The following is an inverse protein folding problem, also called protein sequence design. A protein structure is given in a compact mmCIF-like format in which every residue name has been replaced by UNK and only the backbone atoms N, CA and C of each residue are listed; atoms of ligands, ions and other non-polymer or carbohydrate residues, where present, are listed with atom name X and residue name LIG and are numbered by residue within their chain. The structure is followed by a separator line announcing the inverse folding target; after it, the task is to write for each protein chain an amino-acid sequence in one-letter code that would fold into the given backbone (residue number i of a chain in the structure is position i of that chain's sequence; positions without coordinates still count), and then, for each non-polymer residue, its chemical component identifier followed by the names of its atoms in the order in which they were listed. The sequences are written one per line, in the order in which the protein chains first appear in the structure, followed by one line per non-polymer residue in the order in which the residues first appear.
data_IF_507892886904
#
_entry.id   IF_507892886904
#
_cell.length_a   1.000
_cell.length_b   1.000
_cell.length_c   1.000
_cell.angle_alpha   90.00
_cell.angle_beta   90.00
_cell.angle_gamma   90.00
#
_symmetry.space_group_name_H-M   'P 1'
#
loop_
_entity.id
_entity.type
_entity.pdbx_description
1 polymer ?
#
# COMPACT_ATOMS: atom_id res chain seq x y z
N UNK A 1 -74.01 11.74 58.52
CA UNK A 1 -73.85 11.49 60.26
C UNK A 1 -72.36 12.32 59.81
N UNK A 2 -72.06 13.23 60.18
CA UNK A 2 -70.39 13.64 60.11
C UNK A 2 -69.66 13.75 60.99
N UNK A 3 -68.25 13.49 60.57
CA UNK A 3 -67.72 13.14 62.33
C UNK A 3 -66.57 14.41 61.74
N UNK A 4 -66.79 15.21 62.41
CA UNK A 4 -65.68 16.16 62.70
C UNK A 4 -64.48 15.65 63.48
N UNK A 5 -63.27 16.06 62.95
CA UNK A 5 -62.17 15.93 63.49
C UNK A 5 -60.81 16.34 63.34
N UNK A 6 -60.46 17.55 63.74
CA UNK A 6 -59.38 17.93 64.04
C UNK A 6 -58.26 18.43 63.28
N UNK A 7 -58.17 19.77 63.16
CA UNK A 7 -56.52 20.61 62.89
C UNK A 7 -55.28 20.21 62.75
N UNK A 8 -54.90 21.10 62.42
CA UNK A 8 -53.27 21.13 61.76
C UNK A 8 -52.47 22.21 62.16
N UNK A 9 -51.24 21.71 62.78
CA UNK A 9 -50.12 22.49 62.73
C UNK A 9 -49.44 22.51 61.94
N UNK A 10 -48.52 23.88 61.61
CA UNK A 10 -47.80 24.13 60.22
C UNK A 10 -46.39 23.00 60.34
N UNK A 11 -45.96 23.22 59.52
CA UNK A 11 -44.34 22.39 59.29
C UNK A 11 -43.65 23.77 58.52
N UNK A 12 -42.71 24.04 59.25
CA UNK A 12 -41.91 25.05 58.51
C UNK A 12 -41.19 24.63 57.69
N UNK A 13 -40.76 25.57 56.04
CA UNK A 13 -40.39 25.21 55.31
C UNK A 13 -38.67 25.60 55.29
N UNK A 14 -38.02 24.55 55.76
CA UNK A 14 -36.48 24.81 55.40
C UNK A 14 -36.16 23.85 53.94
N UNK A 15 -35.38 25.41 53.12
CA UNK A 15 -35.04 24.49 51.66
C UNK A 15 -33.56 24.06 52.06
N UNK A 16 -33.98 22.60 51.95
CA UNK A 16 -32.58 21.91 51.74
C UNK A 16 -32.45 22.00 50.23
N UNK A 17 -31.02 23.23 49.92
CA UNK A 17 -30.59 23.48 48.37
C UNK A 17 -29.57 21.81 48.58
N UNK A 18 -29.96 20.87 47.83
CA UNK A 18 -29.31 20.09 47.26
C UNK A 18 -27.96 20.70 45.74
N UNK A 19 -27.03 21.18 46.68
CA UNK A 19 -25.91 21.32 45.09
C UNK A 19 -25.71 19.59 45.07
N UNK A 20 -26.34 19.30 43.54
CA UNK A 20 -26.07 18.45 42.96
C UNK A 20 -24.95 18.18 42.22
N UNK A 21 -23.59 18.06 42.48
CA UNK A 21 -22.22 17.48 42.07
C UNK A 21 -22.79 16.79 40.65
N UNK A 22 -22.87 17.28 40.08
CA UNK A 22 -22.35 16.07 38.85
C UNK A 22 -20.89 16.19 38.55
N UNK A 23 -20.52 15.00 39.38
CA UNK A 23 -18.87 14.79 38.51
C UNK A 23 -19.17 14.21 37.29
N UNK A 24 -19.25 14.70 36.58
CA UNK A 24 -18.74 13.69 34.88
C UNK A 24 -17.57 13.27 35.02
N UNK A 25 -17.84 12.02 35.49
CA UNK A 25 -16.80 11.26 35.47
C UNK A 25 -15.97 10.92 33.87
N UNK A 26 -14.90 11.93 33.30
CA UNK A 26 -14.46 11.18 32.59
C UNK A 26 -13.94 10.43 32.33
N UNK A 27 -14.84 9.19 32.26
CA UNK A 27 -13.80 7.81 31.72
C UNK A 27 -12.94 8.51 30.57
N UNK A 28 -11.45 8.83 30.69
CA UNK A 28 -10.90 8.52 29.29
C UNK A 28 -10.95 6.83 28.26
N UNK A 29 -11.79 7.36 27.58
CA UNK A 29 -12.25 5.95 26.69
C UNK A 29 -10.62 5.10 26.61
N UNK A 30 -10.52 4.02 26.68
CA UNK A 30 -8.96 3.80 26.39
C UNK A 30 -9.45 2.93 25.18
N UNK A 31 -8.95 3.75 24.53
CA UNK A 31 -8.36 3.72 22.55
C UNK A 31 -7.86 2.44 23.00
N UNK A 32 -8.56 1.30 22.19
CA UNK A 32 -7.02 0.48 22.54
C UNK A 32 -6.52 0.79 21.34
N UNK A 33 -5.68 0.87 20.91
CA UNK A 33 -4.97 1.20 19.84
C UNK A 33 -5.18 -0.03 18.54
N UNK A 34 -5.63 0.35 17.74
CA UNK A 34 -5.96 -1.29 16.26
C UNK A 34 -4.47 -1.20 16.25
N UNK A 35 -3.94 -2.30 15.98
CA UNK A 35 -2.77 -3.33 14.82
C UNK A 35 -3.31 -3.17 13.67
N UNK A 36 -2.53 -2.88 12.33
CA UNK A 36 -2.85 -3.81 11.13
C UNK A 36 -2.88 -5.15 11.77
N UNK A 37 -3.39 -5.58 10.70
CA UNK A 37 -3.42 -6.95 10.45
C UNK A 37 -2.40 -8.08 10.07
N UNK A 38 -2.20 -8.78 11.08
CA UNK A 38 -0.98 -9.21 10.61
C UNK A 38 -0.57 -10.10 10.10
N UNK A 39 0.40 -10.25 8.79
CA UNK A 39 0.48 -11.05 8.12
C UNK A 39 0.93 -12.60 8.21
N UNK A 40 0.44 -13.38 7.24
CA UNK A 40 -0.13 -14.43 7.30
C UNK A 40 1.48 -15.74 7.10
N UNK A 41 2.28 -15.45 6.60
CA UNK A 41 3.45 -16.20 6.60
C UNK A 41 4.54 -16.55 8.02
N UNK A 42 5.58 -17.57 8.04
CA UNK A 42 5.97 -17.91 8.83
C UNK A 42 7.19 -17.06 9.33
N UNK A 43 7.68 -15.92 8.52
CA UNK A 43 8.76 -15.23 8.87
C UNK A 43 8.11 -13.92 9.44
N UNK A 44 8.65 -12.97 10.59
CA UNK A 44 8.18 -12.09 10.91
C UNK A 44 8.71 -10.79 10.06
N UNK A 45 8.64 -9.76 9.89
CA UNK A 45 9.29 -8.84 8.71
C UNK A 45 9.76 -7.72 9.56
N UNK A 46 10.99 -7.51 8.93
CA UNK A 46 12.02 -6.14 9.37
C UNK A 46 11.48 -5.32 8.44
N UNK A 47 12.09 -3.86 8.72
CA UNK A 47 11.93 -2.81 7.32
C UNK A 47 13.31 -2.11 7.48
N UNK A 48 13.73 -1.11 7.01
CA UNK A 48 14.46 -0.76 6.59
C UNK A 48 14.49 0.71 5.82
N UNK A 49 15.32 1.52 5.85
CA UNK A 49 15.00 2.88 4.87
C UNK A 49 16.86 3.17 4.38
N UNK A 50 16.15 3.59 3.28
CA UNK A 50 17.97 4.11 3.02
C UNK A 50 17.55 5.26 1.60
N UNK A 51 18.10 6.66 1.97
CA UNK A 51 18.00 7.66 1.69
C UNK A 51 19.17 7.23 0.10
N UNK A 52 18.21 7.53 -1.11
CA UNK A 52 19.16 7.38 -2.12
C UNK A 52 19.89 8.65 -2.84
N UNK A 53 20.96 8.93 -2.85
CA UNK A 53 21.23 9.67 -3.25
C UNK A 53 21.13 10.03 -4.91
N UNK A 54 20.78 11.12 -5.96
CA UNK A 54 20.57 10.86 -7.01
C UNK A 54 19.99 12.44 -7.23
N UNK A 55 20.87 13.42 -8.16
CA UNK A 55 20.56 14.42 -8.16
C UNK A 55 19.60 14.47 -9.80
N UNK A 56 18.64 15.22 -10.26
CA UNK A 56 17.80 15.63 -10.77
C UNK A 56 17.51 16.23 -10.84
N UNK A 57 17.58 17.35 -12.35
CA UNK A 57 16.96 18.43 -12.28
C UNK A 57 16.12 18.96 -13.09
N UNK A 58 15.03 17.27 -13.31
CA UNK A 58 14.01 17.51 -14.31
C UNK A 58 12.70 16.94 -13.70
N UNK A 59 12.93 16.96 -12.35
CA UNK A 59 11.79 16.82 -11.45
C UNK A 59 10.58 17.62 -11.66
N UNK A 60 9.14 17.39 -11.94
CA UNK A 60 8.45 18.12 -12.35
C UNK A 60 7.65 18.87 -10.62
N UNK A 61 7.55 17.94 -9.97
CA UNK A 61 7.10 17.85 -8.28
C UNK A 61 8.11 18.47 -7.00
N UNK A 62 9.67 18.82 -7.96
CA UNK A 62 10.42 19.18 -6.78
C UNK A 62 10.58 20.65 -6.95
N UNK A 63 10.80 21.59 -5.56
CA UNK A 63 11.14 22.92 -5.68
C UNK A 63 12.62 23.19 -6.69
N UNK A 64 11.99 24.04 -7.78
CA UNK A 64 12.78 24.41 -8.74
C UNK A 64 13.22 23.59 -9.41
N UNK A 65 12.26 22.28 -9.58
CA UNK A 65 12.71 21.36 -10.32
C UNK A 65 13.92 20.62 -10.21
N UNK A 66 14.41 20.33 -8.92
CA UNK A 66 15.43 19.98 -8.64
C UNK A 66 15.20 19.21 -7.44
N UNK A 67 15.74 17.89 -7.55
CA UNK A 67 15.63 16.56 -6.42
C UNK A 67 17.46 16.52 -6.70
N UNK A 68 17.42 16.06 -5.27
CA UNK A 68 19.01 15.23 -4.87
C UNK A 68 19.06 14.03 -4.23
N UNK A 69 17.82 13.47 -3.95
CA UNK A 69 17.39 11.89 -3.46
C UNK A 69 16.37 11.58 -3.48
N UNK A 70 16.05 10.15 -3.17
CA UNK A 70 14.43 9.25 -3.25
C UNK A 70 14.89 8.41 -2.48
N UNK A 71 13.74 8.03 -2.02
CA UNK A 71 13.69 7.21 -0.70
C UNK A 71 13.74 5.38 -1.10
N UNK A 72 14.34 4.58 -0.84
CA UNK A 72 14.59 3.31 -0.73
C UNK A 72 13.97 2.61 0.71
N UNK A 73 12.46 2.42 0.74
CA UNK A 73 12.27 1.58 1.98
C UNK A 73 11.91 -0.35 1.55
N UNK A 74 12.77 -0.72 1.91
CA UNK A 74 13.34 -2.43 2.24
C UNK A 74 12.37 -2.91 3.52
N UNK A 75 11.25 -3.68 2.94
CA UNK A 75 10.04 -5.47 3.80
C UNK A 75 11.06 -6.33 3.66
N UNK A 76 11.33 -6.81 4.17
CA UNK A 76 12.22 -8.40 4.19
C UNK A 76 12.10 -9.65 5.44
N UNK A 77 12.09 -10.48 5.06
CA UNK A 77 11.39 -11.24 6.42
C UNK A 77 13.13 -11.57 7.51
N UNK A 78 12.46 -11.72 8.86
CA UNK A 78 13.63 -12.15 9.99
C UNK A 78 12.58 -12.78 10.81
N UNK A 79 13.91 -13.88 11.40
CA UNK A 79 13.79 -14.52 12.45
C UNK A 79 13.10 -13.84 13.98
N UNK A 80 13.67 -13.03 13.62
CA UNK A 80 13.88 -11.77 15.38
C UNK A 80 12.27 -11.73 15.33
N UNK A 81 11.59 -11.98 16.99
CA UNK A 81 10.49 -11.60 17.00
C UNK A 81 9.93 -10.40 17.33
N UNK A 82 9.14 -9.44 17.02
CA UNK A 82 8.57 -8.03 17.41
C UNK A 82 8.82 -8.13 18.98
N UNK A 83 9.50 -7.42 19.32
CA UNK A 83 10.10 -6.70 20.84
C UNK A 83 9.46 -5.90 21.01
N UNK A 84 8.78 -5.27 22.06
CA UNK A 84 8.14 -3.78 22.84
C UNK A 84 6.90 -4.27 22.17
N UNK A 85 6.33 -2.68 22.83
CA UNK A 85 5.19 -2.63 22.53
C UNK A 85 4.81 -2.35 20.93
N UNK A 86 3.42 -2.34 20.50
CA UNK A 86 3.21 -1.89 18.99
C UNK A 86 3.55 -0.53 18.55
N UNK A 87 4.31 -0.19 17.53
CA UNK A 87 5.10 1.17 17.65
C UNK A 87 3.27 1.90 16.48
N UNK A 88 3.39 3.53 16.63
CA UNK A 88 2.66 4.12 15.65
C UNK A 88 2.86 3.25 14.19
N UNK A 89 1.90 2.89 13.52
CA UNK A 89 2.33 2.48 11.92
C UNK A 89 2.76 3.77 10.78
N UNK A 90 1.68 5.04 10.64
CA UNK A 90 2.34 5.93 10.35
C UNK A 90 2.70 6.80 10.82
N UNK A 91 3.40 7.93 10.24
CA UNK A 91 4.14 8.74 11.15
C UNK A 91 3.02 9.89 11.16
N UNK A 92 3.13 10.83 12.07
CA UNK A 92 1.82 11.91 12.48
C UNK A 92 1.30 12.66 11.50
N UNK A 93 2.75 13.24 10.71
CA UNK A 93 2.22 14.08 9.52
C UNK A 93 1.07 13.37 8.61
N UNK A 94 1.41 12.33 7.75
CA UNK A 94 0.98 11.35 7.11
C UNK A 94 -0.01 11.29 7.55
N UNK A 95 -0.37 10.46 9.06
CA UNK A 95 -1.59 9.77 9.71
C UNK A 95 -2.57 11.76 9.94
N UNK A 96 -2.29 12.70 9.66
CA UNK A 96 -2.98 14.15 10.28
C UNK A 96 -3.44 14.62 8.57
N UNK A 97 -2.76 14.43 7.54
CA UNK A 97 -2.98 14.35 6.03
C UNK A 97 -4.19 13.65 5.72
N UNK A 98 -4.04 12.40 5.75
CA UNK A 98 -5.51 11.54 6.03
C UNK A 98 -6.03 11.69 6.50
N UNK A 99 -6.54 11.92 7.69
CA UNK A 99 -7.41 12.56 8.60
C UNK A 99 -8.52 13.53 8.30
N UNK A 100 -7.13 14.82 7.70
CA UNK A 100 -8.13 15.71 7.42
C UNK A 100 -8.72 15.57 5.93
N UNK A 101 -7.84 15.22 4.72
CA UNK A 101 -8.44 15.28 3.58
C UNK A 101 -9.45 14.06 3.11
N UNK A 102 -9.34 12.92 4.28
CA UNK A 102 -10.76 11.94 3.69
C UNK A 102 -11.57 11.93 5.07
N UNK A 103 -11.70 12.64 5.83
CA UNK A 103 -12.60 12.67 6.90
C UNK A 103 -12.77 11.83 8.26
N UNK A 104 -11.40 11.49 8.03
CA UNK A 104 -10.86 10.59 9.59
C UNK A 104 -11.74 11.46 10.37
N UNK A 105 -12.04 10.88 11.43
CA UNK A 105 -12.20 11.54 13.15
C UNK A 105 -10.24 12.01 13.32
N UNK A 106 -10.21 12.78 14.18
CA UNK A 106 -8.84 13.30 14.33
C UNK A 106 -8.34 11.98 15.46
N UNK A 107 -7.03 11.28 15.30
CA UNK A 107 -6.18 10.29 16.19
C UNK A 107 -6.94 8.63 15.86
N UNK A 108 -7.82 8.60 14.13
CA UNK A 108 -7.83 7.68 14.02
C UNK A 108 -7.09 6.85 13.47
N UNK A 109 -6.74 7.32 12.65
CA UNK A 109 -5.25 6.75 11.64
C UNK A 109 -4.06 7.13 12.30
N UNK A 110 -3.74 8.00 13.11
CA UNK A 110 -2.96 7.91 13.62
C UNK A 110 -2.81 6.86 15.45
N UNK A 111 -3.66 6.79 15.77
CA UNK A 111 -3.82 5.59 16.84
C UNK A 111 -3.67 3.90 16.26
N UNK A 112 -3.21 3.78 14.84
CA UNK A 112 -2.95 2.65 14.12
C UNK A 112 -1.61 2.00 14.45
N UNK A 113 -1.34 0.44 14.85
CA UNK A 113 -0.27 0.32 15.08
C UNK A 113 0.22 -0.59 14.32
N UNK A 114 1.62 -0.95 14.18
CA UNK A 114 2.18 -2.42 13.39
C UNK A 114 2.86 -3.04 14.25
N UNK A 115 3.68 -4.20 13.93
CA UNK A 115 4.40 -5.16 14.57
C UNK A 115 5.95 -5.57 13.80
N UNK A 116 5.66 -4.82 12.71
CA UNK A 116 7.30 -4.68 12.10
C UNK A 116 8.33 -3.76 12.52
N UNK A 117 9.75 -4.57 12.56
CA UNK A 117 10.68 -4.22 13.22
C UNK A 117 11.81 -3.57 12.21
N UNK A 118 12.05 -2.39 12.70
CA UNK A 118 13.12 -1.31 12.50
C UNK A 118 14.69 -1.84 12.46
N UNK A 119 15.37 -2.33 11.45
CA UNK A 119 16.58 -2.40 11.68
C UNK A 119 16.72 -3.71 12.21
N UNK A 120 15.22 -4.57 11.87
CA UNK A 120 15.94 -5.76 12.36
C UNK A 120 17.34 -7.06 11.54
N UNK A 121 17.51 -7.78 12.22
CA UNK A 121 18.70 -8.53 11.23
C UNK A 121 17.92 -9.45 10.03
N UNK A 122 18.47 -9.35 8.78
CA UNK A 122 17.97 -10.45 7.78
C UNK A 122 17.44 -11.49 7.88
N UNK A 123 17.57 -12.83 7.21
CA UNK A 123 17.51 -13.80 7.66
C UNK A 123 18.87 -14.48 7.47
N UNK A 124 19.56 -15.35 8.23
CA UNK A 124 20.38 -16.52 7.58
C UNK A 124 20.42 -17.31 7.34
N UNK A 125 21.44 -18.11 6.13
CA UNK A 125 21.54 -19.37 5.40
C UNK A 125 21.27 -20.26 6.81
N UNK A 126 20.32 -21.52 6.05
CA UNK A 126 20.20 -22.33 7.50
C UNK A 126 21.51 -23.04 7.64
N UNK A 127 22.47 -23.22 6.69
CA UNK A 127 23.99 -23.88 6.77
C UNK A 127 24.78 -23.03 6.06
N UNK A 128 26.08 -23.43 6.31
CA UNK A 128 26.88 -23.12 5.47
C UNK A 128 27.42 -23.42 3.73
N UNK A 129 26.64 -24.83 3.86
CA UNK A 129 26.65 -25.14 2.00
C UNK A 129 25.36 -25.02 1.65
N UNK A 130 24.14 -24.37 1.80
CA UNK A 130 23.33 -23.61 0.98
C UNK A 130 24.04 -22.47 0.65
N UNK A 131 24.95 -21.71 0.38
CA UNK A 131 25.65 -20.76 -0.41
C UNK A 131 25.15 -19.64 0.55
N UNK A 132 25.22 -18.03 -0.03
CA UNK A 132 24.81 -17.10 0.40
C UNK A 132 23.39 -17.21 -0.14
N UNK A 133 22.38 -16.49 1.39
CA UNK A 133 20.55 -16.40 0.50
C UNK A 133 21.01 -15.13 0.12
N UNK A 134 19.62 -15.49 -1.06
CA UNK A 134 19.59 -14.52 -2.10
C UNK A 134 17.60 -14.46 -2.09
N UNK A 135 17.04 -13.49 -1.33
CA UNK A 135 15.67 -14.09 -1.61
C UNK A 135 15.24 -13.29 -2.15
N UNK A 136 13.96 -13.58 -3.12
CA UNK A 136 13.00 -13.32 -4.45
C UNK A 136 12.95 -12.22 -4.14
N UNK A 137 13.24 -10.59 -4.72
CA UNK A 137 12.76 -9.33 -4.57
C UNK A 137 12.45 -8.78 -5.41
N UNK A 138 11.26 -7.51 -5.03
CA UNK A 138 10.39 -7.50 -5.79
C UNK A 138 10.56 -5.69 -5.49
N UNK A 139 10.50 -5.00 -6.81
CA UNK A 139 10.31 -3.73 -6.38
C UNK A 139 9.00 -3.18 -6.90
N UNK A 140 8.75 -2.18 -5.70
CA UNK A 140 7.17 -1.47 -5.81
C UNK A 140 7.27 -0.23 -5.83
N UNK A 141 6.59 0.09 -6.44
CA UNK A 141 5.93 2.24 -6.17
C UNK A 141 4.31 2.16 -6.14
N UNK A 142 4.67 3.18 -5.35
CA UNK A 142 3.02 3.97 -4.10
C UNK A 142 2.34 4.62 -5.44
N UNK A 143 1.22 4.66 -5.14
CA UNK A 143 0.35 5.59 -6.03
C UNK A 143 0.76 7.20 -6.50
N UNK A 144 0.28 7.65 -7.20
CA UNK A 144 0.79 9.25 -7.81
C UNK A 144 0.14 9.90 -6.53
N UNK A 145 0.99 10.56 -6.23
CA UNK A 145 0.76 11.72 -5.29
C UNK A 145 0.11 11.35 -3.51
N UNK A 146 0.26 9.82 -3.38
CA UNK A 146 0.29 9.24 -2.12
C UNK A 146 -0.76 7.95 -2.65
N UNK A 147 -0.34 7.09 -1.80
CA UNK A 147 0.24 7.01 -0.23
C UNK A 147 1.87 6.64 -0.83
N UNK A 148 2.29 6.95 0.51
CA UNK A 148 3.52 6.72 0.62
C UNK A 148 3.62 5.13 0.50
N UNK A 149 4.80 4.61 0.59
CA UNK A 149 5.17 2.94 0.78
C UNK A 149 4.68 2.73 2.13
N UNK A 150 4.83 3.31 2.99
CA UNK A 150 4.19 2.76 3.88
C UNK A 150 2.82 2.98 4.45
N UNK A 151 2.16 3.59 3.51
CA UNK A 151 0.87 3.34 3.17
C UNK A 151 -0.06 2.23 2.43
N UNK A 152 1.34 1.01 2.32
CA UNK A 152 0.80 -0.32 1.67
C UNK A 152 1.57 -1.55 2.43
N UNK A 153 1.65 -1.23 3.60
CA UNK A 153 2.59 -2.18 4.89
C UNK A 153 1.67 -2.97 5.04
N UNK A 154 0.58 -3.77 4.69
CA UNK A 154 -0.59 -4.90 4.94
C UNK A 154 0.17 -5.85 3.50
N UNK A 155 -0.05 -5.55 2.49
CA UNK A 155 0.59 -5.98 1.10
C UNK A 155 2.11 -6.29 1.51
N UNK A 156 2.86 -5.77 1.71
CA UNK A 156 4.59 -5.45 1.73
C UNK A 156 4.97 -6.11 2.49
N UNK A 157 4.43 -5.86 3.80
CA UNK A 157 4.22 -6.99 4.79
C UNK A 157 4.28 -8.84 5.10
N UNK A 158 2.75 -8.70 4.33
CA UNK A 158 2.42 -10.19 4.00
C UNK A 158 3.37 -11.07 2.78
N UNK A 159 3.75 -10.20 1.97
CA UNK A 159 5.26 -11.08 1.38
C UNK A 159 6.22 -10.77 1.50
N UNK A 160 6.58 -9.95 2.24
CA UNK A 160 8.14 -10.25 3.07
C UNK A 160 7.88 -11.71 4.14
N UNK A 161 6.47 -11.41 5.05
CA UNK A 161 6.02 -12.75 6.05
C UNK A 161 6.73 -13.96 5.12
N UNK A 162 6.00 -13.66 3.36
CA UNK A 162 6.64 -15.26 3.10
C UNK A 162 8.04 -15.40 2.18
N UNK A 163 8.78 -14.57 2.54
CA UNK A 163 9.79 -14.86 2.31
C UNK A 163 10.64 -13.64 1.34
N UNK A 164 9.36 -13.31 0.55
CA UNK A 164 9.99 -11.96 -0.18
C UNK A 164 11.19 -10.47 0.17
N UNK A 165 11.86 -10.32 -0.18
CA UNK A 165 12.63 -9.36 -0.13
C UNK A 165 11.87 -7.90 -1.18
N UNK A 166 10.71 -6.74 -0.55
CA UNK A 166 10.51 -5.69 -1.27
C UNK A 166 11.07 -4.29 -0.93
N UNK A 167 11.29 -3.95 -2.19
CA UNK A 167 11.77 -2.74 -2.12
C UNK A 167 10.64 -1.67 -2.84
N UNK A 168 10.41 -0.64 -1.68
CA UNK A 168 9.41 0.24 -2.15
C UNK A 168 10.19 1.25 -2.02
N UNK A 169 10.12 2.38 -3.57
CA UNK A 169 10.34 3.54 -3.82
C UNK A 169 9.66 4.78 -3.86
N UNK A 170 9.80 5.38 -2.75
CA UNK A 170 8.87 6.85 -2.58
C UNK A 170 9.41 7.83 -3.33
N UNK A 171 8.80 9.14 -3.61
CA UNK A 171 9.66 10.01 -4.94
C UNK A 171 9.34 11.16 -3.86
N UNK A 172 10.09 11.77 -3.34
CA UNK A 172 10.17 13.03 -2.62
C UNK A 172 9.21 14.11 -3.24
N UNK A 173 8.80 15.30 -2.74
CA UNK A 173 7.87 16.11 -2.93
C UNK A 173 6.28 16.23 -3.97
N UNK A 174 6.46 14.21 -4.07
CA UNK A 174 4.98 14.06 -4.45
C UNK A 174 4.60 13.21 -4.06
N UNK A 175 4.77 12.51 -2.97
CA UNK A 175 3.83 11.78 -2.10
C UNK A 175 3.64 13.12 -0.69
N UNK A 176 2.55 12.84 -0.55
CA UNK A 176 1.93 14.18 0.93
C UNK A 176 2.99 14.23 2.30
N UNK A 177 3.49 13.24 2.29
CA UNK A 177 5.06 13.38 3.71
C UNK A 177 6.03 11.81 3.26
N UNK A 178 7.17 12.73 3.13
CA UNK A 178 7.73 11.30 3.78
C UNK A 178 8.93 12.00 4.70
N UNK A 179 9.53 10.65 5.62
CA UNK A 179 10.41 10.60 6.24
C UNK A 179 11.37 9.87 6.27
N UNK A 180 12.80 10.74 6.19
CA UNK A 180 13.85 10.25 6.07
C UNK A 180 14.51 9.46 6.77
N UNK A 181 15.13 8.30 7.10
CA UNK A 181 15.82 7.79 8.38
C UNK A 181 16.48 8.59 9.71
N UNK A 182 17.17 9.58 8.86
CA UNK A 182 17.84 11.03 9.48
C UNK A 182 16.72 11.77 10.44
N UNK A 183 15.39 10.95 10.39
CA UNK A 183 14.45 12.15 10.88
C UNK A 183 13.74 13.28 10.38
N UNK A 184 14.05 13.48 9.36
CA UNK A 184 13.84 15.14 8.31
C UNK A 184 12.64 14.54 7.79
N UNK A 185 11.69 15.26 7.30
CA UNK A 185 10.61 15.07 6.55
C UNK A 185 11.01 16.24 5.13
N UNK A 186 10.16 15.45 3.91
CA UNK A 186 9.54 16.71 2.76
C UNK A 186 8.07 16.61 2.77
N UNK A 187 7.27 17.41 2.62
CA UNK A 187 5.75 17.98 3.00
C UNK A 187 6.00 17.61 0.94
N UNK A 188 5.09 16.98 0.13
CA UNK A 188 4.63 16.89 -1.33
C UNK A 188 3.70 18.10 -1.39
N UNK A 189 4.07 18.40 -3.20
CA UNK A 189 2.46 19.03 -3.72
C UNK A 189 1.35 18.52 -3.39
N UNK A 190 0.33 18.94 -3.40
CA UNK A 190 -1.24 18.62 -3.60
C UNK A 190 -1.13 18.72 -5.39
N UNK A 191 -1.32 17.25 -6.11
CA UNK A 191 -1.58 17.33 -7.49
C UNK A 191 -3.01 17.55 -8.02
N UNK A 192 -3.49 17.80 -7.04
CA UNK A 192 -5.06 18.47 -7.57
C UNK A 192 -5.15 20.17 -7.95
N UNK A 193 -4.00 20.55 -6.97
CA UNK A 193 -3.86 22.16 -7.22
C UNK A 193 -3.02 22.84 -7.78
N UNK A 194 -2.42 21.49 -8.97
CA UNK A 194 -1.08 21.43 -10.45
C UNK A 194 -1.29 21.25 -11.18
N UNK A 195 -0.79 22.21 -12.31
CA UNK A 195 -1.06 21.28 -13.71
C UNK A 195 0.23 20.88 -14.06
N UNK A 196 -0.07 20.12 -13.47
CA UNK A 196 1.51 18.99 -14.20
C UNK A 196 1.15 17.69 -14.93
N UNK A 197 1.52 17.40 -15.63
CA UNK A 197 0.99 15.98 -16.72
C UNK A 197 1.21 14.68 -15.47
N UNK A 198 0.79 13.88 -15.56
CA UNK A 198 0.93 12.60 -15.14
C UNK A 198 2.22 12.20 -15.91
N UNK A 199 2.03 11.72 -17.08
CA UNK A 199 3.24 11.27 -18.28
C UNK A 199 4.80 11.67 -17.41
N UNK A 200 4.79 13.32 -17.10
CA UNK A 200 6.12 13.77 -16.33
C UNK A 200 6.05 13.02 -15.19
N UNK A 201 5.31 12.92 -14.17
CA UNK A 201 5.57 12.24 -12.68
C UNK A 201 6.13 10.84 -13.53
N UNK A 202 5.71 9.80 -13.99
CA UNK A 202 5.23 8.76 -14.38
C UNK A 202 7.04 8.61 -15.17
N UNK A 203 7.75 9.44 -15.93
CA UNK A 203 8.89 9.69 -16.76
C UNK A 203 9.89 9.88 -15.51
N UNK A 204 9.72 10.35 -14.55
CA UNK A 204 10.41 11.00 -13.32
C UNK A 204 11.06 9.69 -12.68
N UNK A 205 9.35 8.92 -12.11
CA UNK A 205 9.43 7.63 -11.78
C UNK A 205 10.76 6.41 -12.22
N UNK A 206 10.33 6.44 -13.77
CA UNK A 206 10.98 5.51 -14.24
C UNK A 206 12.67 5.93 -14.21
N UNK A 207 13.05 7.14 -14.28
CA UNK A 207 14.48 7.94 -13.58
C UNK A 207 14.85 6.72 -12.64
N UNK A 208 14.04 7.70 -11.45
CA UNK A 208 14.45 6.77 -10.04
C UNK A 208 14.51 5.17 -10.43
N UNK A 209 13.18 4.62 -10.70
CA UNK A 209 13.66 3.17 -10.79
C UNK A 209 14.90 2.46 -11.59
N UNK A 210 15.61 3.48 -12.62
CA UNK A 210 16.76 2.94 -13.61
C UNK A 210 17.74 3.48 -13.10
N UNK A 211 18.11 3.80 -12.11
CA UNK A 211 18.73 4.71 -11.29
C UNK A 211 19.16 3.75 -9.95
N UNK A 212 17.95 3.45 -9.29
CA UNK A 212 17.73 1.91 -8.38
C UNK A 212 18.48 1.02 -9.00
N UNK A 213 18.22 0.68 -9.75
CA UNK A 213 18.23 -0.69 -10.65
C UNK A 213 19.55 -0.72 -11.20
N UNK A 214 20.06 -0.15 -11.69
CA UNK A 214 21.40 0.22 -12.28
C UNK A 214 22.71 0.39 -11.49
N UNK A 215 22.26 1.17 -10.32
CA UNK A 215 23.43 2.19 -9.87
C UNK A 215 23.71 1.74 -8.40
N UNK A 216 22.73 1.02 -8.05
CA UNK A 216 23.02 1.01 -6.20
C UNK A 216 22.29 -0.48 -5.96
N UNK A 217 21.09 -1.23 -6.95
CA UNK A 217 20.85 -2.57 -6.30
C UNK A 217 21.97 -3.18 -6.53
N UNK A 218 22.98 -3.12 -7.30
CA UNK A 218 24.34 -4.28 -7.19
C UNK A 218 25.09 -4.18 -5.82
N UNK A 219 25.35 -2.69 -5.02
CA UNK A 219 25.81 -2.90 -4.41
C UNK A 219 24.91 -3.16 -2.67
N UNK A 220 23.50 -3.04 -3.31
CA UNK A 220 22.67 -3.39 -2.07
C UNK A 220 22.80 -5.02 -2.21
N UNK A 221 22.77 -5.84 -3.22
CA UNK A 221 23.12 -7.28 -3.46
C UNK A 221 24.20 -7.73 -3.16
N UNK A 222 24.97 -7.24 -2.64
CA UNK A 222 26.80 -7.24 -1.96
C UNK A 222 26.19 -6.89 -0.43
N UNK A 223 25.63 -6.79 0.07
CA UNK A 223 25.43 -6.01 0.88
C UNK A 223 24.31 -6.79 2.32
N UNK A 224 23.33 -7.17 1.30
CA UNK A 224 21.69 -7.65 2.24
C UNK A 224 21.66 -8.93 0.78
N UNK A 225 20.63 -9.95 1.30
CA UNK A 225 20.36 -11.23 0.90
C UNK A 225 19.00 -10.93 -0.36
N UNK A 226 19.77 -9.88 -1.24
CA UNK A 226 18.90 -9.31 -2.25
C UNK A 226 19.03 -10.32 -4.08
N UNK A 227 18.00 -10.56 -4.20
CA UNK A 227 18.62 -11.58 -5.66
C UNK A 227 18.38 -10.40 -6.52
N UNK A 228 19.57 -9.75 -7.36
CA UNK A 228 19.36 -8.53 -8.26
C UNK A 228 19.44 -9.11 -9.53
N UNK A 229 19.50 -9.97 -9.99
CA UNK A 229 19.32 -10.64 -11.34
C UNK A 229 17.97 -11.22 -11.62
N UNK A 230 17.36 -11.65 -10.75
CA UNK A 230 15.68 -11.97 -10.86
C UNK A 230 14.58 -11.13 -10.02
N UNK A 231 13.99 -10.15 -10.56
CA UNK A 231 13.40 -9.42 -10.26
C UNK A 231 11.86 -9.54 -10.04
N UNK A 232 11.13 -9.27 -9.31
CA UNK A 232 9.18 -9.17 -10.27
C UNK A 232 8.94 -7.43 -9.97
N UNK A 233 8.26 -6.67 -9.96
CA UNK A 233 8.02 -5.54 -9.97
C UNK A 233 6.17 -5.24 -9.87
N UNK A 234 5.89 -4.20 -8.97
CA UNK A 234 4.38 -3.74 -8.90
C UNK A 234 4.03 -2.76 -8.19
N UNK A 235 3.21 -1.96 -8.29
CA UNK A 235 2.37 -1.10 -7.69
C UNK A 235 1.08 -0.56 -8.24
N UNK A 236 0.56 0.15 -6.83
CA UNK A 236 0.07 0.65 -7.01
C UNK A 236 -0.62 2.45 -8.24
N UNK A 237 -1.86 2.21 -8.84
CA UNK A 237 -2.44 3.31 -9.14
C UNK A 237 -0.86 3.52 -10.63
N UNK A 238 -0.51 4.90 -10.17
CA UNK A 238 0.48 5.44 -11.03
C UNK A 238 2.29 4.70 -10.70
N UNK A 239 2.34 4.17 -10.14
CA UNK A 239 3.20 3.01 -9.36
C UNK A 239 3.27 1.64 -10.29
N UNK A 240 2.05 1.13 -10.06
CA UNK A 240 1.52 -0.18 -11.16
C UNK A 240 1.67 0.56 -12.43
N UNK A 241 1.65 1.43 -13.25
CA UNK A 241 1.87 2.20 -14.77
C UNK A 241 3.64 1.78 -14.59
N UNK A 242 4.26 2.59 -13.44
CA UNK A 242 5.53 2.63 -13.88
C UNK A 242 6.27 1.14 -13.43
N UNK A 243 5.57 0.17 -12.71
CA UNK A 243 6.10 -1.17 -12.89
C UNK A 243 5.91 -1.81 -14.14
N UNK A 244 4.77 -1.85 -14.61
CA UNK A 244 5.21 -2.29 -16.42
C UNK A 244 6.05 -1.44 -17.41
N UNK A 245 6.42 -0.36 -16.69
CA UNK A 245 7.14 0.17 -17.78
C UNK A 245 8.63 0.05 -17.47
N UNK A 246 9.18 -0.25 -16.21
CA UNK A 246 9.96 -0.66 -15.56
C UNK A 246 10.61 -2.55 -16.40
N UNK A 247 9.32 -3.21 -16.63
CA UNK A 247 9.67 -4.25 -16.85
C UNK A 247 9.96 -4.67 -18.05
N UNK A 248 9.69 -3.05 -19.29
CA UNK A 248 10.02 -3.16 -20.62
C UNK A 248 11.29 -2.89 -20.19
N UNK A 249 12.13 -1.86 -19.80
CA UNK A 249 13.13 -0.94 -19.84
C UNK A 249 14.31 -2.06 -18.81
N UNK A 250 13.76 -2.49 -18.13
CA UNK A 250 15.27 -3.62 -17.46
C UNK A 250 14.83 -5.06 -17.56
N UNK A 251 16.32 -5.75 -18.15
CA UNK A 251 16.32 -6.93 -18.83
C UNK A 251 16.17 -8.07 -16.64
N UNK A 252 16.49 -7.48 -16.03
CA UNK A 252 16.69 -8.32 -14.63
C UNK A 252 15.03 -7.87 -14.08
N UNK A 253 13.90 -7.24 -14.31
CA UNK A 253 12.89 -7.47 -13.95
C UNK A 253 12.08 -8.19 -14.74
N UNK A 254 11.46 -9.68 -14.38
CA UNK A 254 11.05 -10.67 -15.05
C UNK A 254 9.56 -10.37 -15.31
N UNK A 255 8.69 -9.92 -14.02
CA UNK A 255 7.23 -9.76 -14.46
C UNK A 255 6.86 -8.49 -13.86
N UNK A 256 5.62 -8.27 -14.08
CA UNK A 256 4.92 -7.40 -13.72
C UNK A 256 3.98 -6.94 -13.28
N UNK A 257 3.44 -6.62 -12.68
CA UNK A 257 1.94 -6.89 -11.54
C UNK A 257 1.21 -4.71 -11.67
N UNK A 258 0.10 -4.82 -12.10
CA UNK A 258 -0.54 -3.17 -11.86
C UNK A 258 -1.65 -3.59 -11.09
N UNK A 259 -1.65 -2.64 -9.95
CA UNK A 259 -3.22 -2.56 -8.61
C UNK A 259 -3.41 -1.10 -9.33
N UNK A 260 -4.57 -1.17 -10.34
CA UNK A 260 -5.38 -0.51 -10.46
C UNK A 260 -5.28 1.01 -11.52
N UNK A 261 -3.99 0.77 -11.67
CA UNK A 261 -3.37 1.80 -12.62
C UNK A 261 -3.55 1.93 -13.81
N UNK A 262 -4.09 3.18 -14.36
CA UNK A 262 -4.08 3.36 -15.87
C UNK A 262 -2.72 3.24 -16.68
N UNK A 263 -2.54 2.41 -17.71
CA UNK A 263 -1.56 2.54 -18.61
C UNK A 263 -0.70 3.68 -18.82
N UNK A 264 0.57 3.73 -18.91
CA UNK A 264 1.22 5.30 -19.41
C UNK A 264 2.46 4.70 -20.29
N UNK A 265 2.67 5.19 -20.99
CA UNK A 265 4.01 5.06 -22.15
C UNK A 265 3.74 3.94 -23.05
N UNK A 266 4.64 3.06 -23.53
CA UNK A 266 4.73 1.99 -24.09
C UNK A 266 3.65 0.95 -24.08
N UNK A 267 3.25 0.50 -22.43
CA UNK A 267 2.26 -0.32 -22.17
C UNK A 267 0.85 -0.14 -22.69
N UNK A 268 0.73 1.47 -22.93
CA UNK A 268 -0.28 2.26 -23.23
C UNK A 268 -0.97 2.32 -24.85
N UNK A 269 0.20 1.81 -25.72
CA UNK A 269 0.29 2.05 -26.66
C UNK A 269 -0.57 0.89 -27.56
N UNK A 270 -1.61 1.18 -28.38
CA UNK A 270 -2.29 0.26 -29.09
C UNK A 270 -1.13 -0.22 -30.58
N UNK A 271 -0.62 -1.00 -29.75
CA UNK A 271 0.34 -1.67 -30.96
C UNK A 271 1.72 -2.64 -30.26
N UNK A 272 2.74 -3.53 -31.17
CA UNK A 272 3.24 -4.57 -30.56
C UNK A 272 4.06 -4.03 -30.07
N UNK A 273 4.12 -2.71 -29.58
CA UNK A 273 5.04 -1.59 -28.42
C UNK A 273 4.83 -1.98 -27.09
N UNK A 274 3.29 -2.37 -26.95
CA UNK A 274 2.93 -2.67 -25.56
C UNK A 274 3.19 -4.09 -25.15
N UNK A 275 3.66 -4.68 -25.89
CA UNK A 275 3.72 -6.47 -25.42
C UNK A 275 4.84 -6.69 -24.45
N UNK A 276 5.00 -6.51 -23.33
CA UNK A 276 5.98 -6.74 -22.61
C UNK A 276 6.81 -7.78 -22.86
N UNK A 277 6.38 -8.97 -23.22
CA UNK A 277 7.09 -10.51 -23.54
C UNK A 277 7.42 -11.17 -22.55
N UNK A 278 7.04 -10.68 -21.22
CA UNK A 278 7.50 -11.64 -19.77
C UNK A 278 5.74 -11.25 -19.24
N UNK A 279 5.68 -11.97 -18.14
CA UNK A 279 4.71 -12.49 -17.22
C UNK A 279 3.76 -11.20 -16.91
N UNK A 280 2.65 -10.40 -16.94
CA UNK A 280 1.95 -9.46 -16.62
C UNK A 280 0.49 -9.67 -16.30
N UNK A 281 0.20 -8.98 -14.92
CA UNK A 281 -0.76 -9.06 -14.58
C UNK A 281 -1.94 -7.41 -13.84
N UNK A 282 -2.82 -7.64 -14.35
CA UNK A 282 -3.55 -6.17 -14.22
C UNK A 282 -4.69 -6.58 -12.60
N UNK A 283 -4.68 -6.04 -12.00
CA UNK A 283 -5.66 -6.34 -10.78
C UNK A 283 -6.54 -5.22 -10.89
N UNK A 284 -7.64 -4.84 -11.43
CA UNK A 284 -8.45 -3.51 -11.02
C UNK A 284 -9.63 -3.28 -10.20
N UNK A 285 -10.47 -2.60 -9.72
CA UNK A 285 -11.37 -2.02 -9.07
C UNK A 285 -12.81 -2.32 -9.96
N UNK A 286 -13.70 -2.57 -9.75
CA UNK A 286 -14.62 -2.81 -9.79
C UNK A 286 -14.96 -1.94 -11.19
N UNK A 287 -15.59 -2.70 -12.64
CA UNK A 287 -15.54 -1.82 -13.90
C UNK A 287 -14.06 -1.11 -14.44
N UNK A 288 -13.27 -1.25 -13.86
CA UNK A 288 -11.78 -0.46 -14.31
C UNK A 288 -11.90 -1.48 -15.61
N UNK A 289 -11.24 -0.75 -16.83
CA UNK A 289 -10.78 -1.04 -17.96
C UNK A 289 -11.92 -1.98 -17.96
N UNK A 290 -12.86 -1.93 -18.25
CA UNK A 290 -14.17 -2.02 -18.90
C UNK A 290 -14.33 -1.14 -20.46
N UNK A 291 -15.16 -2.31 -21.83
CA UNK A 291 -15.83 -1.40 -22.56
C UNK A 291 -16.15 -0.20 -22.17
N UNK A 292 -16.12 1.08 -22.49
CA UNK A 292 -17.12 2.29 -22.01
C UNK A 292 -16.55 2.95 -20.68
N UNK A 293 -15.56 2.22 -20.02
CA UNK A 293 -15.23 3.46 -18.57
C UNK A 293 -14.29 4.49 -18.95
N UNK A 294 -13.80 4.74 -19.74
CA UNK A 294 -12.80 5.56 -19.49
C UNK A 294 -11.27 5.50 -20.07
N UNK A 295 -11.25 4.29 -19.70
CA UNK A 295 -9.36 3.61 -19.59
C UNK A 295 -9.68 2.52 -20.85
N UNK A 296 -9.01 3.01 -21.95
CA UNK A 296 -8.79 2.35 -22.78
C UNK A 296 -7.72 1.45 -22.65
N UNK A 297 -6.41 1.61 -21.84
CA UNK A 297 -5.22 0.91 -22.14
C UNK A 297 -5.63 -0.08 -21.69
N UNK A 298 -6.33 -0.75 -20.28
CA UNK A 298 -6.52 -1.72 -20.26
C UNK A 298 -7.77 -2.73 -20.81
N UNK A 299 -8.02 -2.46 -21.70
CA UNK A 299 -8.31 -3.27 -22.92
C UNK A 299 -7.65 -3.43 -23.96
N UNK A 300 -6.47 -2.26 -24.32
CA UNK A 300 -6.00 -2.40 -25.60
C UNK A 300 -4.50 -3.50 -24.94
N UNK A 301 -4.18 -3.27 -23.79
CA UNK A 301 -3.19 -3.86 -23.55
C UNK A 301 -2.95 -5.64 -23.65
N UNK A 302 -3.93 -6.36 -23.48
CA UNK A 302 -3.65 -7.82 -22.88
C UNK A 302 -3.96 -8.06 -24.81
N UNK A 303 -4.43 -7.32 -25.04
CA UNK A 303 -4.41 -8.04 -26.51
C UNK A 303 -3.09 -8.05 -27.57
N UNK A 304 -2.07 -6.96 -26.74
CA UNK A 304 -1.23 -7.30 -27.22
C UNK A 304 0.23 -8.42 -26.98
N UNK A 305 -0.41 -9.10 -25.45
CA UNK A 305 0.60 -9.73 -24.85
C UNK A 305 1.20 -11.11 -25.35
N UNK A 306 2.15 -11.38 -25.71
CA UNK A 306 2.56 -12.72 -25.96
C UNK A 306 3.16 -13.60 -25.41
N UNK A 307 2.96 -13.24 -23.85
CA UNK A 307 3.49 -14.19 -22.95
C UNK A 307 2.65 -14.14 -22.13
N UNK A 308 2.93 -14.98 -20.59
CA UNK A 308 1.65 -14.99 -19.91
C UNK A 308 0.91 -13.95 -19.69
N UNK A 309 -0.28 -13.47 -19.47
CA UNK A 309 -1.09 -12.41 -19.11
C UNK A 309 -2.44 -12.71 -18.42
N UNK A 310 -3.12 -12.06 -16.88
CA UNK A 310 -3.86 -11.91 -16.83
C UNK A 310 -4.48 -10.78 -15.91
N UNK A 311 -6.05 -10.13 -16.33
CA UNK A 311 -6.80 -9.13 -16.09
C UNK A 311 -7.59 -9.94 -15.15
N UNK A 312 -8.02 -9.13 -14.12
CA UNK A 312 -9.16 -9.48 -12.95
C UNK A 312 -9.28 -8.16 -12.57
N UNK A 313 -10.69 -8.04 -11.74
CA UNK A 313 -11.67 -6.77 -11.40
C UNK A 313 -11.92 -7.55 -9.79
N UNK A 314 -11.89 -6.59 -9.04
CA UNK A 314 -12.78 -7.26 -7.70
C UNK A 314 -13.81 -6.14 -7.20
N UNK A 315 -15.01 -7.07 -7.57
CA UNK A 315 -17.00 -6.59 -7.08
C UNK A 315 -16.50 -5.84 -5.88
N UNK A 316 -17.26 -4.48 -5.38
CA UNK A 316 -17.59 -3.88 -4.57
C UNK A 316 -16.25 -2.99 -4.02
N UNK A 317 -15.09 -2.83 -5.07
CA UNK A 317 -13.81 -2.12 -4.90
C UNK A 317 -13.92 -0.97 -5.21
N UNK A 318 -13.01 0.03 -4.84
CA UNK A 318 -12.88 1.43 -5.55
C UNK A 318 -11.35 1.40 -6.33
N UNK A 319 -10.56 2.88 -6.83
CA UNK A 319 -9.19 2.55 -6.64
C UNK A 319 -8.47 2.59 -5.53
N UNK A 320 -9.46 3.45 -3.80
CA UNK A 320 -8.75 3.22 -3.12
C UNK A 320 -8.70 2.28 -1.91
N UNK A 321 -8.67 1.14 -2.54
CA UNK A 321 -9.43 -0.33 -1.79
C UNK A 321 -7.90 -0.95 -2.42
N UNK A 322 -6.89 -0.34 -2.84
CA UNK A 322 -5.57 -1.03 -3.34
C UNK A 322 -4.46 -0.70 -2.47
N UNK A 323 -4.44 0.02 -1.46
CA UNK A 323 -3.46 0.55 -0.18
C UNK A 323 -4.62 0.15 0.83
N UNK A 324 -3.31 0.68 1.94
CA UNK A 324 -3.79 0.57 3.16
C UNK A 324 -5.08 1.01 4.07
N UNK A 325 -5.75 1.89 3.14
CA UNK A 325 -7.08 2.63 3.64
C UNK A 325 -8.47 1.54 3.43
N UNK A 326 -8.10 0.41 2.41
CA UNK A 326 -9.20 -0.29 2.86
C UNK A 326 -9.33 -1.12 4.00
N UNK A 327 -7.91 -1.61 4.68
CA UNK A 327 -8.34 -1.83 6.21
C UNK A 327 -8.73 -0.35 7.27
N UNK A 328 -8.00 1.10 6.91
CA UNK A 328 -8.41 2.01 7.78
C UNK A 328 -9.95 2.45 7.61
N UNK A 329 -10.37 2.20 6.56
CA UNK A 329 -12.53 2.64 6.80
C UNK A 329 -12.79 1.70 7.50
N UNK A 330 -12.63 0.29 7.54
CA UNK A 330 -12.86 -0.35 9.04
C UNK A 330 -12.87 0.38 10.30
N UNK A 331 -12.13 1.06 10.93
CA UNK A 331 -12.33 1.83 12.41
C UNK A 331 -12.76 2.54 11.81
N UNK A 332 -13.38 3.20 10.96
CA UNK A 332 -14.40 4.14 10.64
C UNK A 332 -14.89 4.32 9.39
N UNK A 333 -15.98 3.52 9.25
CA UNK A 333 -16.82 3.65 8.05
C UNK A 333 -17.73 4.63 7.43
N UNK A 334 -17.14 4.60 6.16
CA UNK A 334 -17.93 6.15 5.51
C UNK A 334 -17.32 6.98 5.78
N UNK A 335 -15.68 7.16 6.55
CA UNK A 335 -14.98 8.38 6.42
C UNK A 335 -14.53 8.55 5.12
N UNK A 336 -13.71 7.39 4.51
CA UNK A 336 -13.39 8.34 3.09
C UNK A 336 -14.60 8.12 2.01
N UNK A 337 -14.82 8.85 1.29
CA UNK A 337 -15.81 8.76 0.77
C UNK A 337 -15.22 7.95 -0.95
N UNK A 338 -14.02 7.94 -1.26
CA UNK A 338 -13.89 7.26 -1.86
C UNK A 338 -13.85 5.53 -2.16
N UNK A 339 -14.05 5.35 -0.98
CA UNK A 339 -13.64 3.77 -0.53
C UNK A 339 -14.72 2.78 -1.26
N UNK A 340 -14.46 1.96 -1.13
CA UNK A 340 -15.71 1.39 -1.71
C UNK A 340 -16.42 0.48 -1.17
N UNK A 341 -17.49 -0.33 -1.38
CA UNK A 341 -18.58 -1.10 -0.31
C UNK A 341 -17.94 -2.12 -0.15
N UNK A 342 -16.89 -2.79 -0.24
CA UNK A 342 -16.18 -4.11 -0.28
C UNK A 342 -16.20 -3.90 1.64
N UNK A 343 -16.09 -5.25 2.26
CA UNK A 343 -15.61 -5.52 3.52
C UNK A 343 -13.80 -5.11 3.10
N UNK A 344 -13.03 -4.15 4.05
CA UNK A 344 -12.04 -3.81 4.34
C UNK A 344 -11.12 -4.97 4.79
N UNK A 345 -11.03 -6.26 5.18
CA UNK A 345 -10.32 -7.06 5.61
C UNK A 345 -10.23 -8.39 4.67
N UNK A 346 -11.76 -8.44 3.97
CA UNK A 346 -12.21 -9.37 2.12
C UNK A 346 -11.37 -9.14 1.73
N UNK A 347 -10.92 -7.82 1.62
CA UNK A 347 -10.17 -6.54 0.55
C UNK A 347 -9.03 -7.04 0.32
N UNK A 348 -8.04 -7.07 1.51
CA UNK A 348 -6.84 -7.21 1.82
C UNK A 348 -6.66 -9.16 1.80
N UNK A 349 -7.16 -10.09 2.28
CA UNK A 349 -7.47 -11.07 1.77
C UNK A 349 -7.29 -11.78 0.25
N UNK A 350 -7.80 -10.69 -0.38
CA UNK A 350 -7.86 -10.98 -1.89
C UNK A 350 -6.89 -10.19 -2.60
N UNK A 351 -6.19 -9.22 -1.87
CA UNK A 351 -5.30 -8.90 -2.51
C UNK A 351 -3.61 -9.58 -1.88
N UNK A 352 -3.88 -9.79 -0.97
CA UNK A 352 -2.67 -10.87 -0.57
C UNK A 352 -2.41 -12.02 -1.18
N UNK A 353 -3.58 -12.82 -1.40
CA UNK A 353 -3.59 -14.25 -1.99
C UNK A 353 -2.84 -13.63 -3.77
N UNK A 354 -3.81 -12.96 -4.07
CA UNK A 354 -3.86 -13.00 -5.53
C UNK A 354 -1.91 -12.71 -6.42
N UNK A 355 -1.63 -11.45 -5.35
CA UNK A 355 -0.15 -11.15 -5.89
C UNK A 355 0.57 -11.65 -5.03
N UNK A 356 0.19 -12.45 -3.89
CA UNK A 356 1.31 -13.48 -3.66
C UNK A 356 1.41 -14.54 -4.76
N UNK A 357 0.11 -15.08 -5.19
CA UNK A 357 0.13 -16.07 -6.05
C UNK A 357 0.75 -15.72 -7.70
N UNK A 358 0.84 -14.80 -7.98
CA UNK A 358 1.31 -14.00 -8.67
C UNK A 358 2.84 -14.15 -8.68
N UNK A 359 3.57 -13.87 -7.53
CA UNK A 359 5.14 -13.58 -7.44
C UNK A 359 5.74 -14.92 -7.00
N UNK A 360 4.83 -16.02 -6.46
CA UNK A 360 5.01 -17.51 -6.52
C UNK A 360 5.47 -18.25 -7.58
N UNK A 361 4.46 -17.78 -8.39
CA UNK A 361 4.67 -18.28 -10.02
C UNK A 361 5.70 -18.20 -10.90
N UNK A 362 5.88 -16.34 -10.69
CA UNK A 362 6.68 -16.20 -11.82
C UNK A 362 8.56 -15.84 -11.02
N UNK A 363 8.38 -16.03 -9.74
CA UNK A 363 9.87 -15.56 -9.34
C UNK A 363 9.91 -16.99 -8.89
N UNK A 364 9.10 -18.27 -7.80
CA UNK A 364 9.78 -19.14 -7.33
C UNK A 364 9.11 -20.26 -8.27
N UNK A 365 8.04 -20.12 -9.68
CA UNK A 365 8.02 -21.41 -10.52
C UNK A 365 7.16 -22.11 -9.56
N UNK A 366 5.94 -21.54 -8.39
CA UNK A 366 4.86 -22.51 -7.77
C UNK A 366 3.61 -22.31 -8.90
N UNK A 367 2.71 -23.01 -9.14
CA UNK A 367 1.62 -22.63 -9.41
C UNK A 367 0.27 -22.44 -8.54
N UNK A 368 -0.74 -21.75 -8.77
CA UNK A 368 -1.62 -21.55 -8.26
C UNK A 368 -3.07 -21.47 -8.97
N UNK A 369 -4.41 -22.15 -8.99
CA UNK A 369 -5.64 -22.41 -9.42
C UNK A 369 -6.07 -20.78 -8.91
N UNK A 370 -5.80 -19.62 -8.21
CA UNK A 370 -6.26 -18.59 -8.28
C UNK A 370 -5.45 -17.83 -9.51
N UNK A 371 -4.44 -18.33 -10.18
CA UNK A 371 -4.62 -17.04 -11.32
C UNK A 371 -4.82 -18.17 -12.41
N UNK A 372 -5.79 -19.17 -12.56
CA UNK A 372 -6.12 -20.12 -13.44
C UNK A 372 -7.93 -19.62 -13.92
N UNK A 373 -8.17 -18.91 -12.80
CA UNK A 373 -9.75 -18.89 -13.51
C UNK A 373 -10.51 -18.37 -11.98
N UNK A 374 -12.01 -18.01 -11.47
CA UNK A 374 -13.12 -17.84 -10.46
C UNK A 374 -12.32 -18.87 -9.68
N UNK A 375 -12.57 -18.73 -8.73
CA UNK A 375 -12.27 -19.49 -7.41
C UNK A 375 -13.67 -19.23 -6.34
N UNK A 376 -14.30 -19.81 -5.78
CA UNK A 376 -14.93 -20.21 -4.41
C UNK A 376 -14.64 -19.41 -3.46
N UNK A 377 -13.57 -19.59 -3.09
CA UNK A 377 -13.14 -18.63 -1.73
C UNK A 377 -13.27 -17.14 -2.40
N UNK A 378 -13.02 -16.68 -3.38
CA UNK A 378 -13.18 -15.09 -3.68
C UNK A 378 -14.21 -14.49 -4.76
N UNK A 379 -15.55 -15.21 -4.16
CA UNK A 379 -16.66 -14.91 -5.32
C UNK A 379 -16.58 -13.80 -5.98
N UNK A 380 -15.72 -12.46 -5.13
CA UNK A 380 -15.93 -11.15 -5.94
C UNK A 380 -14.95 -10.45 -6.81
N UNK A 381 -14.21 -12.04 -7.14
CA UNK A 381 -13.15 -11.70 -8.09
C UNK A 381 -13.13 -11.87 -10.10
N UNK A 382 -13.38 -11.54 -10.26
CA UNK A 382 -13.81 -11.25 -11.48
C UNK A 382 -12.82 -11.53 -12.88
N UNK A 383 -12.70 -12.66 -13.37
CA UNK A 383 -11.82 -12.43 -14.86
C UNK A 383 -12.16 -11.90 -15.74
N UNK A 384 -11.71 -11.17 -16.63
CA UNK A 384 -11.74 -10.65 -17.91
C UNK A 384 -11.78 -12.04 -18.72
N UNK A 385 -13.31 -12.40 -19.71
CA UNK A 385 -12.94 -12.79 -20.57
C UNK A 385 -12.67 -13.19 -21.82
N UNK A 386 -12.08 -14.64 -22.54
CA UNK A 386 -11.61 -14.50 -23.73
C UNK A 386 -12.43 -13.82 -24.75
N UNK A 387 -13.98 -13.55 -24.60
CA UNK A 387 -14.27 -12.61 -26.17
C UNK A 387 -14.13 -10.77 -25.73
N UNK A 388 -12.90 -10.36 -24.37
CA UNK A 388 -12.74 -9.32 -23.83
C UNK A 388 -11.05 -9.15 -24.43
N UNK A 389 -10.64 -10.19 -24.64
CA UNK A 389 -9.53 -10.31 -25.75
C UNK A 389 -9.48 -10.60 -27.22
#
# INVERSE_FOLDING_TARGET
MDLIGIYRQPVSRTKLIITTLLVTLCIPGITEAVSLPPPTGPYHVGVRKYAIEYYNDHDPVAPNNVSTAFLATIFYPTSQKPEGAPKPYLNPETAAYFEQNWHYSNGTLSSITWIVQEDAPFLEPKSAADGPLRLPTILFGPGGGGPPVEGNTILLSELASHGYAIIGIDHPFEQPFIRYPNGTGVTGINLDNVDIDLVDIYNMRLGDNSVFLKDHLPDFGRKLPLNTTKLGAFGYSLGGAAALGSLQSHGQIVSGLNLDGTLIGNPALNSSAADERKPAFLIGSQGHGSSGTGDNTWVTFPQWQTDWHRKININGTTHHDFFDDTFWKTLEVGADPHAGPIDGLEQVRILNAYVKAFFDFTLLGKTSALLDGPSSEFPGVVFSSVADL
#
